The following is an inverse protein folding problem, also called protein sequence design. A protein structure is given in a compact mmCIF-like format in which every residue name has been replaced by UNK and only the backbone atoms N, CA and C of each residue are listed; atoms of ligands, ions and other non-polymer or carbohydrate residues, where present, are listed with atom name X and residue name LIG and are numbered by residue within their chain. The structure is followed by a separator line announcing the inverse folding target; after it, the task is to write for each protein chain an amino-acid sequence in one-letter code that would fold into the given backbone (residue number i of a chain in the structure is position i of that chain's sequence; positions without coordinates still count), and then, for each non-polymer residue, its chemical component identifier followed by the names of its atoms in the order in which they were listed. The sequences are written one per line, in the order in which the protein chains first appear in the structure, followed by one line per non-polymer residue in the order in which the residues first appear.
data_IF_299410770743
#
_entry.id   IF_299410770743
#
_cell.length_a   1.000
_cell.length_b   1.000
_cell.length_c   1.000
_cell.angle_alpha   90.00
_cell.angle_beta   90.00
_cell.angle_gamma   90.00
#
_symmetry.space_group_name_H-M   'P 1'
#
loop_
_entity.id
_entity.type
_entity.pdbx_description
1 polymer ?
#
# COMPACT_ATOMS: atom_id res chain seq x y z
N UNK A 1 9.82 -12.38 27.21
CA UNK A 1 8.79 -11.64 27.94
C UNK A 1 8.15 -10.31 27.15
N UNK A 2 8.94 -9.31 27.93
CA UNK A 2 8.69 -8.20 27.74
C UNK A 2 9.52 -7.88 26.13
N UNK A 3 10.06 -7.69 25.39
CA UNK A 3 10.47 -8.14 24.18
C UNK A 3 9.68 -8.74 23.13
N UNK A 4 9.19 -9.50 23.66
CA UNK A 4 8.63 -10.74 22.70
C UNK A 4 7.22 -10.04 22.69
N UNK A 5 6.36 -9.76 23.73
CA UNK A 5 5.21 -8.46 23.60
C UNK A 5 5.50 -7.16 22.52
N UNK A 6 6.47 -6.58 22.96
CA UNK A 6 7.01 -5.37 22.32
C UNK A 6 6.74 -5.45 21.04
N UNK A 7 7.88 -6.85 20.42
CA UNK A 7 7.85 -7.60 19.01
C UNK A 7 6.16 -7.39 18.76
N UNK A 8 5.36 -8.06 19.46
CA UNK A 8 3.92 -8.50 18.81
C UNK A 8 3.03 -7.63 18.59
N UNK A 9 3.51 -6.65 19.30
CA UNK A 9 2.18 -5.21 19.39
C UNK A 9 2.75 -4.17 17.96
N UNK A 10 3.82 -4.09 17.57
CA UNK A 10 4.04 -3.73 16.23
C UNK A 10 3.84 -4.20 14.90
N UNK A 11 2.60 -5.07 15.16
CA UNK A 11 2.04 -5.59 13.76
C UNK A 11 1.06 -6.47 13.89
N UNK A 12 0.97 -6.93 15.13
CA UNK A 12 -0.57 -7.44 15.77
C UNK A 12 -1.40 -6.88 17.01
N UNK A 13 -2.89 -7.10 17.38
CA UNK A 13 -3.38 -6.52 18.59
C UNK A 13 -3.10 -7.58 19.61
N UNK A 14 -2.95 -7.25 21.01
CA UNK A 14 -2.87 -8.60 22.02
C UNK A 14 -3.39 -7.74 23.77
N UNK A 15 -4.01 -6.28 23.37
CA UNK A 15 -4.42 -5.87 24.21
C UNK A 15 -5.01 -4.04 24.28
N UNK A 16 -5.29 -3.07 24.75
CA UNK A 16 -5.59 -1.87 24.80
C UNK A 16 -3.94 -1.36 24.68
N UNK A 17 -3.72 -0.59 23.72
CA UNK A 17 -2.50 -0.04 23.58
C UNK A 17 -2.97 1.64 24.23
N UNK A 18 -2.11 1.46 25.29
CA UNK A 18 -2.54 3.37 25.95
C UNK A 18 -1.93 4.18 24.91
N UNK A 19 -0.48 4.32 24.74
CA UNK A 19 0.34 5.01 23.71
C UNK A 19 1.79 4.32 23.46
N UNK A 20 2.25 5.37 22.44
CA UNK A 20 3.28 4.54 21.50
C UNK A 20 4.16 5.71 21.32
N UNK A 21 5.46 5.09 22.11
CA UNK A 21 6.67 6.23 21.94
C UNK A 21 7.79 6.11 20.90
N UNK A 22 7.14 7.10 19.76
CA UNK A 22 7.35 6.93 18.28
C UNK A 22 9.45 7.24 18.13
N UNK A 23 10.01 7.07 17.63
CA UNK A 23 11.45 7.59 17.33
C UNK A 23 11.18 8.67 15.54
N UNK A 24 10.91 9.38 15.77
CA UNK A 24 11.00 10.55 14.69
C UNK A 24 12.02 10.20 13.50
N UNK A 25 12.02 10.51 12.14
CA UNK A 25 12.73 10.51 11.23
C UNK A 25 13.33 11.51 10.36
N UNK A 26 13.98 11.71 9.90
CA UNK A 26 14.33 13.08 9.43
C UNK A 26 13.70 13.11 7.87
N UNK A 27 13.10 14.36 7.39
CA UNK A 27 12.67 14.41 6.02
C UNK A 27 13.47 15.49 6.01
N UNK A 28 14.09 15.95 4.48
CA UNK A 28 13.96 17.17 3.49
C UNK A 28 13.35 18.17 4.26
N UNK A 29 13.66 19.48 3.53
CA UNK A 29 12.58 20.78 4.12
C UNK A 29 11.22 20.61 2.78
N UNK A 30 12.19 20.29 1.61
CA UNK A 30 11.67 20.02 0.31
C UNK A 30 11.49 18.56 -0.16
N UNK A 31 10.58 18.30 -0.69
CA UNK A 31 10.11 17.29 -1.35
C UNK A 31 9.31 17.54 -2.26
N UNK A 32 9.92 16.37 -3.35
CA UNK A 32 9.11 16.51 -4.77
C UNK A 32 7.93 15.61 -4.95
N UNK A 33 6.80 16.17 -5.11
CA UNK A 33 5.48 14.88 -5.96
C UNK A 33 5.13 15.12 -7.24
N UNK A 34 5.11 13.90 -7.38
CA UNK A 34 4.35 14.11 -8.95
C UNK A 34 3.36 13.15 -9.17
N UNK A 35 2.40 13.55 -10.30
CA UNK A 35 1.33 12.62 -10.51
C UNK A 35 1.49 12.46 -12.25
N UNK A 36 2.07 11.07 -13.24
CA UNK A 36 1.82 11.15 -14.54
C UNK A 36 0.47 10.19 -14.88
N UNK A 37 -0.29 10.81 -15.75
CA UNK A 37 -1.37 10.01 -16.32
C UNK A 37 -1.79 9.50 -17.77
N UNK A 38 -1.52 8.38 -17.49
CA UNK A 38 -2.16 7.37 -18.80
C UNK A 38 -3.51 6.67 -19.39
N UNK A 39 -3.46 6.53 -20.03
CA UNK A 39 -4.97 5.68 -20.70
C UNK A 39 -4.64 3.94 -20.52
N UNK A 40 -4.95 2.91 -20.24
CA UNK A 40 -4.34 2.09 -20.15
C UNK A 40 -3.68 1.29 -21.21
N UNK A 41 -4.91 1.48 -22.35
CA UNK A 41 -4.56 0.90 -24.07
C UNK A 41 -3.67 1.78 -24.41
N UNK A 42 -2.78 1.41 -25.15
CA UNK A 42 -1.28 1.70 -25.82
C UNK A 42 0.03 1.93 -24.39
N UNK A 43 -0.57 1.34 -23.53
CA UNK A 43 0.83 1.87 -21.96
C UNK A 43 0.75 0.64 -21.55
N UNK A 44 0.51 -0.79 -21.78
CA UNK A 44 0.60 -1.68 -21.37
C UNK A 44 2.41 -2.18 -20.67
N UNK A 45 2.99 -1.63 -21.78
CA UNK A 45 4.70 -1.94 -21.86
C UNK A 45 4.71 -0.86 -20.80
N UNK A 46 4.38 0.44 -20.20
CA UNK A 46 4.66 1.43 -19.29
C UNK A 46 4.71 0.75 -18.27
N UNK A 47 3.52 -0.22 -17.63
CA UNK A 47 3.21 -0.23 -16.69
C UNK A 47 3.72 -1.98 -15.85
N UNK A 48 3.96 -2.69 -17.03
CA UNK A 48 4.93 -4.03 -16.83
C UNK A 48 6.82 -3.39 -16.79
N UNK A 49 6.91 -2.18 -17.50
CA UNK A 49 8.25 -1.70 -17.54
C UNK A 49 8.33 -1.30 -15.92
N UNK A 50 7.41 -0.39 -15.50
CA UNK A 50 7.62 0.07 -13.69
C UNK A 50 7.02 -1.52 -12.72
N UNK A 51 6.66 -2.38 -13.26
CA UNK A 51 6.64 -3.55 -12.28
C UNK A 51 8.03 -4.08 -11.99
N UNK A 52 8.80 -4.23 -13.12
CA UNK A 52 10.64 -4.80 -12.75
C UNK A 52 11.09 -4.03 -12.16
N UNK A 53 11.01 -2.11 -12.72
CA UNK A 53 11.79 -1.34 -11.92
C UNK A 53 11.74 -0.79 -10.32
N UNK A 54 10.46 -1.10 -10.14
CA UNK A 54 9.68 -0.23 -9.04
C UNK A 54 10.51 -0.58 -8.27
N UNK A 55 11.16 -2.04 -7.66
CA UNK A 55 11.60 -2.29 -6.71
C UNK A 55 13.31 -1.93 -6.53
N UNK A 56 13.99 -1.33 -7.78
CA UNK A 56 15.60 -0.81 -7.91
C UNK A 56 15.60 0.35 -8.21
N UNK A 57 14.62 1.41 -8.45
CA UNK A 57 14.46 2.39 -7.72
C UNK A 57 15.25 3.00 -6.22
N UNK A 58 15.99 4.49 -6.20
CA UNK A 58 16.79 4.64 -5.20
C UNK A 58 15.73 4.49 -4.18
N UNK A 59 15.96 4.57 -2.66
CA UNK A 59 14.60 4.55 -1.66
C UNK A 59 14.38 5.93 -0.89
N UNK A 60 14.77 6.86 -1.44
CA UNK A 60 14.82 8.30 -1.91
C UNK A 60 13.43 8.57 -3.07
N UNK A 61 13.54 7.78 -3.90
CA UNK A 61 12.05 7.57 -4.82
C UNK A 61 11.04 6.44 -4.21
N UNK A 62 9.74 7.25 -4.00
CA UNK A 62 8.86 6.24 -4.05
C UNK A 62 8.02 6.48 -5.34
N UNK A 63 7.48 5.67 -6.02
CA UNK A 63 6.12 5.75 -7.40
C UNK A 63 5.27 4.44 -7.20
N UNK A 64 4.01 4.80 -6.81
CA UNK A 64 2.60 3.84 -6.42
C UNK A 64 2.04 4.17 -7.90
N UNK A 65 1.30 2.83 -8.45
CA UNK A 65 0.44 3.05 -9.64
C UNK A 65 -1.15 2.98 -9.04
N UNK A 66 -2.16 3.64 -9.44
CA UNK A 66 -3.18 3.80 -9.58
C UNK A 66 -4.23 3.43 -10.86
N UNK A 67 -4.63 2.43 -11.04
CA UNK A 67 -5.68 2.19 -11.74
C UNK A 67 -6.89 2.48 -11.32
N UNK A 68 -7.99 3.37 -12.34
CA UNK A 68 -9.12 3.16 -12.10
C UNK A 68 -9.73 3.80 -13.51
N UNK A 69 -11.06 3.28 -13.32
CA UNK A 69 -12.03 3.53 -14.40
C UNK A 69 -12.57 5.07 -14.49
N UNK A 70 -12.50 6.02 -15.69
CA UNK A 70 -12.28 7.15 -15.89
C UNK A 70 -13.46 7.48 -17.08
N UNK A 71 -13.74 8.74 -16.76
CA UNK A 71 -15.29 9.00 -18.59
C UNK A 71 -16.23 9.07 -17.98
N UNK A 72 -17.47 9.18 -18.78
CA UNK A 72 -18.60 9.62 -18.11
C UNK A 72 -19.49 8.56 -19.24
N UNK A 73 -20.59 7.99 -18.96
CA UNK A 73 -21.10 7.19 -20.04
C UNK A 73 -20.60 6.13 -20.90
N UNK A 74 -20.88 6.01 -21.68
CA UNK A 74 -20.24 5.15 -22.78
C UNK A 74 -18.55 5.55 -23.28
N UNK A 75 -18.08 6.70 -22.67
CA UNK A 75 -16.92 7.00 -23.18
C UNK A 75 -15.67 6.85 -21.81
N UNK A 76 -16.11 5.84 -20.76
CA UNK A 76 -15.30 4.91 -20.02
C UNK A 76 -14.12 4.24 -20.61
N UNK A 77 -13.04 4.17 -20.09
CA UNK A 77 -11.54 4.72 -20.00
C UNK A 77 -10.83 3.85 -18.77
N UNK A 78 -9.97 2.90 -19.10
CA UNK A 78 -9.41 2.16 -17.85
C UNK A 78 -7.88 3.47 -17.69
N UNK A 79 -7.95 4.47 -16.84
CA UNK A 79 -6.64 5.37 -16.43
C UNK A 79 -5.51 4.27 -15.66
N UNK A 80 -4.84 4.74 -16.02
CA UNK A 80 -3.07 4.19 -15.31
C UNK A 80 -2.64 5.84 -14.90
N UNK A 81 -2.56 5.31 -13.56
CA UNK A 81 -1.49 7.19 -13.09
C UNK A 81 -0.52 6.63 -12.07
N UNK A 82 0.62 6.83 -12.50
CA UNK A 82 1.91 6.57 -11.75
C UNK A 82 2.16 8.39 -10.29
N UNK A 83 1.80 7.64 -9.05
CA UNK A 83 2.03 9.42 -7.88
C UNK A 83 2.98 8.66 -7.54
N UNK A 84 3.42 9.79 -6.92
CA UNK A 84 5.29 9.16 -6.86
C UNK A 84 5.53 10.77 -5.63
N UNK A 85 6.46 10.19 -4.50
CA UNK A 85 7.30 11.06 -4.03
C UNK A 85 8.67 10.89 -3.95
N UNK A 86 9.47 12.24 -4.11
CA UNK A 86 10.71 11.80 -3.86
C UNK A 86 11.22 12.99 -2.72
N UNK A 87 12.18 12.55 -2.03
CA UNK A 87 12.98 12.83 -1.11
C UNK A 87 14.16 13.24 -1.30
N UNK A 88 13.91 14.87 -2.00
CA UNK A 88 14.84 15.84 -2.67
C UNK A 88 14.15 16.75 -3.15
N UNK A 89 15.07 17.38 -4.20
CA UNK A 89 14.22 18.44 -5.32
C UNK A 89 13.99 17.79 -6.24
N UNK A 90 13.26 18.88 -7.19
CA UNK A 90 13.75 18.46 -8.43
C UNK A 90 13.87 18.55 -9.45
N UNK A 91 15.37 18.94 -8.95
CA UNK A 91 17.18 18.92 -9.79
C UNK A 91 17.53 18.32 -10.03
N UNK A 92 17.13 17.06 -8.85
CA UNK A 92 18.23 16.05 -8.65
C UNK A 92 17.23 14.65 -9.27
N UNK A 93 15.73 14.90 -9.50
CA UNK A 93 14.57 14.00 -9.97
C UNK A 93 14.64 13.47 -10.79
N UNK A 94 14.73 14.89 -11.99
CA UNK A 94 15.06 14.76 -13.61
C UNK A 94 16.28 14.12 -13.76
N UNK A 95 16.87 14.10 -13.77
CA UNK A 95 18.25 13.34 -14.02
C UNK A 95 17.73 11.72 -13.93
N UNK A 96 17.17 11.59 -12.79
CA UNK A 96 16.94 10.08 -12.36
C UNK A 96 16.02 9.15 -12.93
N UNK A 97 14.78 10.29 -13.26
CA UNK A 97 13.38 9.95 -13.88
C UNK A 97 14.13 9.47 -15.45
N UNK A 98 14.91 10.33 -16.08
CA UNK A 98 15.80 10.28 -17.24
C UNK A 98 16.61 8.77 -17.33
N UNK A 99 17.14 8.32 -16.36
CA UNK A 99 18.11 7.31 -16.17
C UNK A 99 17.29 6.20 -16.48
N UNK A 100 15.93 6.17 -15.52
CA UNK A 100 15.36 4.77 -14.92
C UNK A 100 13.88 4.47 -15.66
N UNK A 101 13.01 5.63 -15.90
CA UNK A 101 12.14 5.66 -16.56
C UNK A 101 11.36 6.77 -17.49
N UNK A 102 12.56 6.53 -18.70
CA UNK A 102 12.17 8.09 -19.65
C UNK A 102 10.59 8.00 -20.03
N UNK A 103 9.93 6.96 -19.88
CA UNK A 103 8.53 7.31 -20.61
C UNK A 103 7.56 7.83 -19.78
N UNK A 104 8.29 8.68 -18.36
CA UNK A 104 7.14 9.22 -17.77
C UNK A 104 7.28 10.97 -18.15
N UNK A 105 8.74 11.06 -19.45
CA UNK A 105 8.61 11.84 -19.97
C UNK A 105 8.54 13.39 -19.05
N UNK A 106 9.00 13.26 -17.55
CA UNK A 106 8.57 14.13 -16.86
C UNK A 106 9.91 15.30 -17.41
N UNK A 107 9.53 16.74 -17.77
CA UNK A 107 10.57 17.59 -17.82
C UNK A 107 10.06 18.87 -16.47
N UNK A 108 11.33 19.30 -15.96
CA UNK A 108 11.35 20.63 -14.81
C UNK A 108 9.94 21.71 -15.01
N UNK A 109 9.48 22.16 -15.93
CA UNK A 109 8.54 22.90 -16.53
C UNK A 109 7.22 22.54 -16.39
N UNK A 110 7.39 21.56 -15.98
CA UNK A 110 5.85 20.25 -15.69
C UNK A 110 5.66 20.59 -13.83
N UNK A 111 6.68 21.48 -13.65
CA UNK A 111 6.62 20.99 -11.62
C UNK A 111 6.33 22.45 -11.16
N UNK A 112 6.28 23.36 -12.17
CA UNK A 112 5.40 24.68 -11.77
C UNK A 112 3.98 25.22 -12.48
N UNK A 113 3.30 24.50 -13.32
CA UNK A 113 2.31 24.98 -13.75
C UNK A 113 0.95 24.39 -12.82
N UNK A 114 -0.02 24.92 -12.54
CA UNK A 114 -1.26 24.61 -12.22
C UNK A 114 -1.72 23.57 -13.04
N UNK A 115 -2.71 22.43 -12.60
CA UNK A 115 -2.73 21.57 -13.20
C UNK A 115 -3.75 22.06 -14.54
N UNK A 116 -3.11 22.18 -15.96
CA UNK A 116 -4.03 21.99 -16.82
C UNK A 116 -4.99 21.22 -17.60
N UNK A 117 -6.10 21.36 -17.10
CA UNK A 117 -6.90 19.98 -17.57
C UNK A 117 -6.97 20.28 -19.12
N UNK A 118 -5.80 19.74 -19.91
CA UNK A 118 -5.81 19.17 -21.45
C UNK A 118 -5.49 18.36 -21.84
N UNK A 119 -6.39 17.46 -21.70
CA UNK A 119 -7.58 16.40 -23.20
C UNK A 119 -6.11 14.99 -23.04
N UNK A 120 -5.12 14.66 -22.50
CA UNK A 120 -4.16 13.38 -22.44
C UNK A 120 -2.86 13.38 -21.85
N UNK A 121 -2.28 14.32 -21.20
CA UNK A 121 -1.54 14.06 -20.14
C UNK A 121 -1.54 15.22 -19.25
N UNK A 122 -2.43 14.62 -17.86
CA UNK A 122 -1.73 15.52 -16.83
C UNK A 122 -0.37 15.21 -16.31
N UNK A 123 -0.01 16.02 -16.11
CA UNK A 123 1.59 15.86 -15.28
C UNK A 123 1.39 17.34 -13.94
N UNK A 124 1.25 16.75 -12.66
CA UNK A 124 1.16 17.23 -11.79
C UNK A 124 2.63 17.28 -11.20
N UNK A 125 3.51 18.21 -10.58
CA UNK A 125 4.78 18.05 -10.23
C UNK A 125 4.97 19.39 -9.39
N UNK A 126 4.88 18.85 -7.49
CA UNK A 126 5.23 20.14 -6.57
C UNK A 126 6.14 19.85 -6.06
N UNK A 127 6.79 20.86 -5.90
CA UNK A 127 7.74 20.66 -4.76
C UNK A 127 6.95 20.99 -3.11
N UNK A 128 7.06 20.84 -2.04
CA UNK A 128 6.19 20.64 -1.10
C UNK A 128 7.08 20.76 0.11
N UNK A 129 6.38 20.76 1.39
CA UNK A 129 6.78 20.15 2.72
C UNK A 129 6.33 18.87 2.83
N UNK A 130 6.72 18.24 3.67
CA UNK A 130 6.14 16.82 3.46
C UNK A 130 4.70 16.48 4.27
N UNK A 131 4.54 17.66 4.96
CA UNK A 131 2.92 17.48 5.28
C UNK A 131 2.34 18.05 4.22
N UNK A 132 2.83 18.58 2.98
CA UNK A 132 1.84 19.02 2.14
C UNK A 132 1.80 17.51 1.26
N UNK A 133 3.19 16.85 0.84
CA UNK A 133 2.89 15.69 0.28
C UNK A 133 1.90 14.38 0.45
N UNK A 134 0.89 14.72 1.83
CA UNK A 134 0.21 13.55 2.50
C UNK A 134 -1.00 14.34 1.77
N UNK A 135 -1.27 15.70 1.83
CA UNK A 135 -2.51 16.20 1.16
C UNK A 135 -2.43 16.02 -0.39
N UNK A 136 -1.29 16.02 -0.68
CA UNK A 136 -0.97 15.46 -2.42
C UNK A 136 -1.60 14.50 -2.57
N UNK A 137 -0.93 13.34 -2.00
CA UNK A 137 -1.80 11.64 -1.98
C UNK A 137 -3.48 11.88 -1.84
N UNK A 138 -3.76 12.40 -1.05
CA UNK A 138 -5.38 12.51 -0.80
C UNK A 138 -5.98 13.21 -1.79
N UNK A 139 -5.43 13.71 -2.89
CA UNK A 139 -5.97 14.49 -3.72
C UNK A 139 -6.42 15.87 -3.92
N UNK A 140 -5.57 16.69 -2.47
CA UNK A 140 -5.59 17.72 -2.11
C UNK A 140 -4.71 18.40 -2.91
N UNK A 141 -5.14 20.21 -2.57
CA UNK A 141 -3.73 21.15 -2.94
C UNK A 141 -3.09 20.94 -1.87
N UNK A 142 -1.37 21.29 -2.09
CA UNK A 142 -0.23 20.86 -1.27
C UNK A 142 -0.45 22.16 0.01
N UNK A 143 -1.27 23.19 -0.51
CA UNK A 143 -0.93 24.65 0.47
C UNK A 143 -2.29 24.65 1.22
N UNK A 144 -2.89 23.55 1.01
CA UNK A 144 -4.33 23.55 1.36
C UNK A 144 -4.52 22.75 2.96
N UNK A 145 -5.86 23.64 3.93
CA UNK A 145 -5.77 23.49 5.22
C UNK A 145 -5.39 22.35 5.36
N UNK A 146 -4.57 22.10 6.91
CA UNK A 146 -4.55 20.37 7.58
C UNK A 146 -5.65 19.70 8.03
N UNK A 147 -6.53 20.61 8.24
CA UNK A 147 -8.20 20.31 8.74
C UNK A 147 -8.62 19.61 7.89
N UNK A 148 -8.63 18.95 6.48
CA UNK A 148 -9.11 18.67 5.49
C UNK A 148 -8.46 16.88 5.81
N UNK A 149 -7.97 16.76 6.58
CA UNK A 149 -6.89 15.50 6.94
C UNK A 149 -7.79 14.79 8.38
N UNK A 150 -8.97 15.38 8.68
CA UNK A 150 -9.55 15.40 9.99
C UNK A 150 -11.09 14.83 8.75
N UNK A 151 -11.39 14.90 7.97
CA UNK A 151 -12.91 14.83 7.35
C UNK A 151 -12.36 13.28 6.88
N UNK A 152 -13.84 12.44 7.21
CA UNK A 152 -13.44 11.04 7.18
C UNK A 152 -13.92 10.92 5.72
N UNK A 153 -13.34 10.32 5.55
CA UNK A 153 -13.96 9.29 3.62
C UNK A 153 -13.47 7.99 3.68
N UNK A 154 -14.75 7.38 3.76
CA UNK A 154 -14.17 5.75 3.89
C UNK A 154 -14.08 5.35 2.42
N UNK A 155 -12.81 4.95 2.35
CA UNK A 155 -12.58 4.57 1.24
C UNK A 155 -11.79 2.77 1.20
N UNK A 156 -11.93 2.05 0.46
CA UNK A 156 -11.80 0.41 0.57
C UNK A 156 -10.67 0.32 -0.20
N UNK A 157 -9.34 -0.09 -0.58
CA UNK A 157 -9.12 -0.58 -1.84
C UNK A 157 -7.90 -1.62 -1.32
N UNK A 158 -7.51 -2.59 -2.13
CA UNK A 158 -6.89 -3.57 -2.18
C UNK A 158 -5.36 -3.23 -3.06
N UNK A 159 -4.43 -3.14 -2.17
CA UNK A 159 -3.19 -3.69 -2.63
C UNK A 159 -2.16 -4.40 -3.04
N UNK A 160 -2.48 -5.40 -4.04
CA UNK A 160 -1.28 -6.34 -4.38
C UNK A 160 -0.21 -6.82 -4.89
N UNK A 161 0.97 -7.35 -4.31
CA UNK A 161 2.11 -7.32 -5.43
C UNK A 161 2.43 -8.62 -6.65
N UNK A 162 2.00 -7.91 -7.81
CA UNK A 162 1.96 -8.56 -8.51
C UNK A 162 3.50 -9.37 -9.62
N UNK A 163 3.79 -10.89 -9.25
CA UNK A 163 5.04 -11.17 -9.85
C UNK A 163 4.67 -11.03 -11.65
N UNK A 164 3.73 -11.34 -12.08
CA UNK A 164 3.46 -11.70 -13.20
C UNK A 164 2.04 -10.87 -14.09
N UNK A 165 2.96 -11.03 -15.58
CA UNK A 165 1.27 -9.87 -15.84
C UNK A 165 -0.01 -10.88 -15.99
N UNK A 166 -0.95 -9.82 -15.76
CA UNK A 166 -2.41 -10.26 -15.73
C UNK A 166 -3.09 -10.19 -16.93
N UNK A 167 -3.48 -11.83 -17.69
CA UNK A 167 -4.45 -11.72 -18.60
C UNK A 167 -5.44 -11.33 -18.59
N UNK A 168 -6.44 -11.01 -19.75
CA UNK A 168 -7.54 -10.25 -20.00
C UNK A 168 -8.91 -11.27 -20.25
N UNK A 169 -9.02 -11.84 -18.95
CA UNK A 169 -10.21 -13.05 -18.85
C UNK A 169 -11.39 -12.15 -18.18
N UNK A 170 -12.62 -13.01 -18.10
CA UNK A 170 -13.92 -12.26 -17.27
C UNK A 170 -14.12 -13.65 -16.21
N UNK A 171 -13.34 -13.73 -15.42
CA UNK A 171 -13.69 -14.35 -13.86
C UNK A 171 -13.43 -13.13 -13.17
N UNK A 172 -13.15 -13.31 -11.20
CA UNK A 172 -13.66 -12.11 -10.61
C UNK A 172 -12.05 -11.60 -10.35
N UNK A 173 -11.70 -10.56 -10.92
CA UNK A 173 -10.41 -9.68 -10.61
C UNK A 173 -9.73 -10.92 -9.54
N UNK A 174 -10.02 -10.95 -8.52
CA UNK A 174 -9.08 -11.48 -6.84
C UNK A 174 -8.53 -13.04 -7.33
N UNK A 175 -9.76 -13.82 -8.12
CA UNK A 175 -9.36 -14.80 -8.39
C UNK A 175 -8.39 -14.94 -9.62
N UNK A 176 -8.48 -14.21 -10.81
CA UNK A 176 -7.55 -13.98 -11.68
C UNK A 176 -6.07 -13.30 -11.37
N UNK A 177 -6.02 -12.49 -10.44
CA UNK A 177 -4.77 -12.47 -9.89
C UNK A 177 -4.24 -13.29 -9.21
N UNK A 178 -4.93 -14.24 -8.68
CA UNK A 178 -4.03 -15.65 -7.97
C UNK A 178 -2.98 -16.25 -8.63
N UNK A 179 -3.00 -16.19 -9.53
CA UNK A 179 -2.05 -16.57 -10.91
C UNK A 179 -0.68 -15.88 -10.72
N UNK A 180 -0.75 -14.48 -10.21
CA UNK A 180 0.24 -13.48 -10.38
C UNK A 180 0.66 -12.98 -9.33
N UNK A 181 0.05 -13.11 -8.54
CA UNK A 181 0.34 -12.51 -6.76
C UNK A 181 1.35 -13.47 -6.38
N UNK A 182 1.38 -12.88 -4.99
CA UNK A 182 2.16 -14.18 -3.92
C UNK A 182 1.48 -15.30 -3.98
N UNK A 183 2.11 -17.02 -3.96
CA UNK A 183 1.96 -18.32 -3.76
C UNK A 183 2.46 -18.91 -2.57
N UNK A 184 1.36 -19.52 -1.90
CA UNK A 184 2.04 -20.05 -0.96
C UNK A 184 3.00 -19.35 0.41
N UNK A 185 2.35 -19.03 1.42
CA UNK A 185 0.82 -18.29 0.90
C UNK A 185 0.64 -17.35 0.26
N UNK A 186 -0.68 -16.84 0.05
CA UNK A 186 -1.06 -15.70 -0.99
C UNK A 186 -1.25 -14.92 0.36
N UNK A 187 -0.45 -13.94 0.44
CA UNK A 187 -0.31 -13.02 1.37
C UNK A 187 -1.38 -12.13 1.36
N UNK A 188 -1.27 -11.39 2.64
CA UNK A 188 -2.49 -10.26 2.93
C UNK A 188 -1.61 -9.24 4.01
N UNK A 189 -2.08 -8.11 4.25
CA UNK A 189 -2.21 -6.97 5.16
C UNK A 189 -2.93 -6.92 6.22
N UNK A 190 -2.59 -7.16 7.42
CA UNK A 190 -3.78 -7.11 8.31
C UNK A 190 -4.49 -6.16 8.83
N UNK A 191 -4.12 -4.53 8.05
CA UNK A 191 -4.75 -3.65 8.10
C UNK A 191 -5.81 -3.20 7.09
N UNK A 192 -6.02 -4.17 5.99
CA UNK A 192 -6.99 -4.66 5.08
C UNK A 192 -7.43 -6.09 5.86
N UNK A 193 -8.50 -5.63 6.79
CA UNK A 193 -8.36 -7.09 6.91
C UNK A 193 -9.94 -8.11 6.31
N UNK A 194 -9.49 -9.02 6.04
CA UNK A 194 -10.47 -9.60 5.33
C UNK A 194 -10.94 -10.84 5.72
N UNK A 195 -12.21 -11.06 5.83
CA UNK A 195 -12.73 -12.16 6.57
C UNK A 195 -13.17 -13.51 5.51
N UNK A 196 -12.67 -12.95 4.23
CA UNK A 196 -12.74 -14.32 3.32
C UNK A 196 -11.82 -15.12 3.31
N UNK A 197 -10.64 -14.77 4.16
CA UNK A 197 -9.69 -15.55 4.30
C UNK A 197 -9.70 -16.92 5.63
N UNK A 198 -10.84 -16.85 6.16
CA UNK A 198 -11.71 -17.50 7.29
C UNK A 198 -11.46 -16.77 8.71
N UNK A 199 -12.01 -17.37 9.41
CA UNK A 199 -12.44 -16.97 10.86
C UNK A 199 -12.04 -17.93 12.41
N UNK A 200 -11.81 -17.76 12.98
CA UNK A 200 -11.74 -18.43 14.11
C UNK A 200 -13.21 -18.80 14.73
N UNK A 201 -12.98 -20.29 14.72
CA UNK A 201 -14.18 -20.95 14.97
C UNK A 201 -14.20 -20.71 16.40
N UNK A 202 -15.40 -21.82 17.64
CA UNK A 202 -15.78 -21.68 18.89
C UNK A 202 -14.15 -22.30 19.54
N UNK A 203 -13.70 -22.88 19.37
CA UNK A 203 -12.36 -23.41 19.68
C UNK A 203 -11.18 -23.03 19.72
N UNK A 204 -11.43 -21.39 19.13
CA UNK A 204 -10.27 -20.88 18.34
C UNK A 204 -8.97 -21.90 18.15
N UNK A 205 -9.18 -22.88 17.57
CA UNK A 205 -7.77 -23.78 17.22
C UNK A 205 -6.84 -22.88 16.36
N UNK A 206 -5.42 -23.40 17.16
CA UNK A 206 -4.22 -22.95 16.09
C UNK A 206 -4.02 -23.47 14.92
N UNK A 207 -4.70 -24.95 14.66
CA UNK A 207 -4.45 -25.24 13.52
C UNK A 207 -5.18 -24.70 12.25
N UNK A 208 -6.44 -24.08 13.01
CA UNK A 208 -7.31 -23.59 11.87
C UNK A 208 -7.19 -22.38 11.18
N UNK A 209 -6.69 -21.16 12.67
CA UNK A 209 -6.35 -19.79 12.34
C UNK A 209 -4.87 -20.04 11.75
N UNK A 210 -3.82 -20.73 11.57
CA UNK A 210 -2.96 -20.88 10.87
C UNK A 210 -3.45 -20.78 9.50
N UNK A 211 -4.43 -21.32 8.93
CA UNK A 211 -4.83 -21.23 7.59
C UNK A 211 -4.88 -19.40 7.04
N UNK A 212 -5.39 -18.76 7.34
CA UNK A 212 -5.86 -17.40 7.42
C UNK A 212 -4.40 -16.43 8.20
N UNK A 213 -3.82 -16.91 9.19
CA UNK A 213 -2.87 -16.61 9.77
C UNK A 213 -1.37 -16.21 9.25
N UNK A 214 -1.11 -17.49 8.31
CA UNK A 214 0.07 -17.40 7.64
C UNK A 214 -0.17 -16.41 6.34
N UNK A 215 -0.69 -16.32 6.08
CA UNK A 215 -1.49 -15.33 4.61
C UNK A 215 -0.80 -14.08 5.35
N UNK A 216 -1.56 -13.21 6.35
CA UNK A 216 -1.16 -12.11 7.01
C UNK A 216 0.34 -12.23 7.60
N UNK A 217 0.83 -13.09 8.39
CA UNK A 217 1.96 -13.48 9.29
C UNK A 217 3.12 -14.06 8.22
N UNK A 218 2.90 -14.85 7.85
CA UNK A 218 4.29 -16.28 6.97
C UNK A 218 4.72 -16.45 8.44
N UNK A 219 5.64 -16.89 8.83
CA UNK A 219 6.57 -17.94 9.63
C UNK A 219 6.58 -16.76 10.81
N UNK A 220 6.21 -15.69 11.14
CA UNK A 220 5.64 -15.09 12.28
C UNK A 220 4.38 -15.75 13.31
N UNK A 221 3.57 -16.60 12.35
CA UNK A 221 2.42 -16.43 12.84
C UNK A 221 2.70 -17.72 14.51
N UNK A 222 3.56 -18.57 14.27
CA UNK A 222 3.86 -19.70 15.29
C UNK A 222 4.26 -18.53 16.48
N UNK A 223 5.33 -17.85 16.41
CA UNK A 223 5.92 -16.66 17.34
C UNK A 223 4.91 -15.76 18.02
N UNK A 224 3.84 -15.28 17.14
CA UNK A 224 2.89 -14.32 17.49
C UNK A 224 1.14 -15.17 18.79
N UNK A 225 1.37 -16.63 18.40
CA UNK A 225 0.39 -17.26 18.52
C UNK A 225 0.77 -17.61 20.25
N UNK A 226 2.50 -18.02 20.14
CA UNK A 226 3.04 -18.93 21.43
C UNK A 226 3.30 -17.63 22.60
N UNK A 227 3.17 -15.90 22.25
CA UNK A 227 3.06 -14.79 22.95
C UNK A 227 1.63 -14.58 23.39
N UNK A 228 0.50 -15.26 22.37
CA UNK A 228 -0.85 -14.55 22.59
C UNK A 228 -0.65 -15.77 24.05
N UNK A 229 -0.39 -17.25 24.27
CA UNK A 229 -0.33 -18.09 25.28
C UNK A 229 -0.01 -17.40 26.41
N UNK A 230 1.32 -16.37 26.21
CA UNK A 230 1.84 -16.12 27.43
C UNK A 230 1.06 -15.13 28.51
N UNK A 231 0.94 -13.77 27.43
CA UNK A 231 0.24 -13.08 27.53
C UNK A 231 -0.80 -12.63 27.84
N UNK A 232 -1.91 -13.52 27.40
CA UNK A 232 -3.29 -13.53 27.27
C UNK A 232 -3.85 -15.12 27.57
N UNK A 233 -3.90 -15.99 28.20
CA UNK A 233 -3.85 -17.32 28.13
C UNK A 233 -5.24 -17.46 27.96
N UNK A 234 -6.29 -16.79 28.57
CA UNK A 234 -7.83 -17.24 28.89
C UNK A 234 -8.49 -17.02 27.63
N UNK A 235 -7.43 -15.71 26.43
CA UNK A 235 -7.85 -15.29 25.42
C UNK A 235 -9.21 -14.40 25.35
N UNK A 236 -9.14 -13.24 26.37
CA UNK A 236 -10.12 -12.47 26.92
C UNK A 236 -9.94 -11.28 25.46
N UNK A 237 -9.04 -10.75 24.65
CA UNK A 237 -8.69 -10.08 23.23
C UNK A 237 -9.04 -11.00 22.68
N UNK A 238 -9.86 -11.19 22.25
CA UNK A 238 -10.47 -11.92 20.51
C UNK A 238 -11.69 -11.08 19.78
N UNK A 239 -11.64 -11.70 18.57
CA UNK A 239 -12.04 -11.26 17.78
C UNK A 239 -12.15 -12.39 16.68
N UNK A 240 -13.10 -12.47 15.46
CA UNK A 240 -13.02 -13.56 14.32
C UNK A 240 -11.97 -13.90 13.93
N UNK A 241 -10.92 -13.12 13.48
CA UNK A 241 -9.35 -13.18 13.33
C UNK A 241 -8.50 -12.66 14.21
N UNK A 242 -8.37 -13.02 16.00
CA UNK A 242 -7.81 -12.46 16.55
C UNK A 242 -6.68 -13.67 16.70
N UNK A 243 -5.46 -13.82 16.71
CA UNK A 243 -4.23 -14.46 17.11
C UNK A 243 -4.92 -15.78 18.10
N UNK A 244 -4.67 -17.26 17.74
CA UNK A 244 -5.04 -17.86 19.38
C UNK A 244 -4.06 -17.92 20.14
N UNK A 245 -4.33 -18.80 21.10
CA UNK A 245 -3.27 -19.61 22.05
C UNK A 245 -2.41 -20.77 21.41
N UNK A 246 -1.37 -21.08 21.20
CA UNK A 246 -0.41 -21.89 21.13
C UNK A 246 -0.83 -23.16 21.96
N UNK A 247 -1.86 -23.78 21.77
CA UNK A 247 -2.18 -25.02 22.31
C UNK A 247 -1.90 -26.06 21.14
N UNK A 248 -0.45 -27.08 21.49
CA UNK A 248 -0.99 -28.26 20.42
C UNK A 248 -1.62 -28.83 20.56
N UNK A 249 -2.58 -29.08 20.12
CA UNK A 249 -4.15 -30.26 20.22
C UNK A 249 -3.36 -32.22 20.10
N UNK A 250 -2.91 -32.28 21.65
CA UNK A 250 -2.56 -33.60 22.00
C UNK A 250 -3.35 -34.94 21.77
#
# INVERSE_FOLDING_TARGET
MKEDLFWAIRGASFGVILAWKLKLVRVPEKVTVFTVYKKLEGNQNLLQKWGNIAHQLPDKLLVRVVIQNDGTGNDKYVEIFFQALYLGPVDELIPLLKEKISEFDLEKKDCFQEPVVTGLALKKNVESSWIGSVLYFYGRRTNESLEVLLEKNYFKATSDFVKTPVPEKEDSMDEEMELYVAKSPRTAYLNYRDLDFGTNQEDYSYSKAKIWGEKYFKGNFERLAKVKSKVDPNNFFRNEQSIPSYHTDN
#
